data_IF_349111618062
#
_entry.id   IF_349111618062
#
_cell.length_a   1.000
_cell.length_b   1.000
_cell.length_c   1.000
_cell.angle_alpha   90.00
_cell.angle_beta   90.00
_cell.angle_gamma   90.00
#
_symmetry.space_group_name_H-M   'P 1'
#
loop_
_entity.id
_entity.type
_entity.pdbx_description
1 polymer ?
#
# COMPACT_ATOMS: atom_id res chain seq x y z
N UNK A 1 -13.01 -3.08 14.93
CA UNK A 1 -12.39 -1.96 14.59
C UNK A 1 -13.19 -0.96 15.33
N UNK A 2 -14.28 -0.84 15.35
CA UNK A 2 -14.33 0.89 15.98
C UNK A 2 -13.63 0.29 17.57
N UNK A 3 -13.97 -0.59 18.38
CA UNK A 3 -13.59 -0.53 19.90
C UNK A 3 -12.13 -0.40 19.83
N UNK A 4 -10.96 -1.04 18.42
CA UNK A 4 -10.03 -1.00 18.77
C UNK A 4 -9.23 1.01 18.72
N UNK A 5 -10.30 1.21 17.52
CA UNK A 5 -10.22 2.76 17.11
C UNK A 5 -10.11 3.52 18.62
N UNK A 6 -11.10 3.49 19.38
CA UNK A 6 -11.65 3.81 20.80
C UNK A 6 -10.73 3.60 21.47
N UNK A 7 -10.47 2.48 21.50
CA UNK A 7 -9.25 2.21 22.67
C UNK A 7 -8.10 3.07 22.33
N UNK A 8 -7.67 2.78 21.29
CA UNK A 8 -6.41 3.56 20.70
C UNK A 8 -6.08 5.04 20.91
N UNK A 9 -7.31 5.58 20.91
CA UNK A 9 -8.02 7.22 21.23
C UNK A 9 -7.98 7.38 22.60
N UNK A 10 -8.39 6.55 23.12
CA UNK A 10 -8.48 6.88 24.27
C UNK A 10 -6.66 6.81 25.24
N UNK A 11 -5.98 5.47 24.88
CA UNK A 11 -4.78 5.41 25.33
C UNK A 11 -4.16 6.35 24.95
N UNK A 12 -4.01 7.36 23.73
CA UNK A 12 -3.24 8.32 22.92
C UNK A 12 -4.26 9.81 23.97
N UNK A 13 -5.10 9.89 24.48
CA UNK A 13 -5.63 10.93 25.25
C UNK A 13 -4.96 10.52 26.69
N UNK A 14 -4.95 9.72 27.06
CA UNK A 14 -4.36 9.25 28.26
C UNK A 14 -2.96 9.61 28.07
N UNK A 15 -2.19 9.30 27.04
CA UNK A 15 -0.86 10.00 27.22
C UNK A 15 -0.52 11.48 27.28
N UNK A 16 -1.46 12.17 26.35
CA UNK A 16 -1.25 13.31 26.43
C UNK A 16 -1.77 14.01 27.70
N UNK A 17 -2.64 13.39 28.24
CA UNK A 17 -3.24 13.99 29.34
C UNK A 17 -1.70 13.82 30.60
N UNK A 18 -1.16 12.85 30.42
CA UNK A 18 -0.58 12.41 31.55
C UNK A 18 0.55 13.02 31.23
N UNK A 19 0.81 13.59 30.06
CA UNK A 19 2.49 14.14 29.39
C UNK A 19 3.07 15.22 30.51
N UNK A 20 2.28 15.64 31.70
CA UNK A 20 2.69 16.58 32.35
C UNK A 20 3.41 15.75 33.68
N UNK A 21 3.25 14.56 33.41
CA UNK A 21 4.36 13.87 34.04
C UNK A 21 5.53 13.20 33.97
N UNK A 22 5.34 12.94 32.59
CA UNK A 22 6.25 11.90 32.13
C UNK A 22 7.66 12.82 31.29
N UNK A 23 7.08 13.91 30.66
CA UNK A 23 7.90 14.43 29.86
C UNK A 23 8.65 15.65 30.69
N UNK A 24 8.30 16.10 31.41
CA UNK A 24 9.50 16.82 32.58
C UNK A 24 10.65 15.78 32.75
N UNK A 25 10.17 14.38 33.38
CA UNK A 25 11.03 13.34 33.75
C UNK A 25 12.46 13.37 32.80
N UNK A 26 11.76 12.65 31.44
CA UNK A 26 12.34 12.96 29.87
C UNK A 26 13.54 13.88 29.91
N UNK A 27 12.60 15.59 30.00
CA UNK A 27 13.28 16.06 29.60
C UNK A 27 14.25 16.78 30.66
N UNK A 28 14.10 16.09 32.03
CA UNK A 28 15.82 15.87 33.13
C UNK A 28 16.35 15.52 32.43
N UNK A 29 16.13 14.07 32.02
CA UNK A 29 17.76 13.24 31.44
C UNK A 29 18.37 13.84 30.63
N UNK A 30 17.58 13.97 29.45
CA UNK A 30 18.29 14.46 27.95
C UNK A 30 18.53 16.08 28.42
N UNK A 31 18.06 16.99 29.29
CA UNK A 31 18.92 18.17 29.62
C UNK A 31 19.91 18.12 30.70
N UNK A 32 20.34 17.02 31.37
CA UNK A 32 21.52 16.58 32.23
C UNK A 32 22.46 16.64 31.39
N UNK A 33 22.33 15.69 30.35
CA UNK A 33 23.13 15.08 29.24
C UNK A 33 23.68 16.72 28.22
N UNK A 34 22.62 17.61 28.02
CA UNK A 34 22.67 18.80 27.74
C UNK A 34 23.39 19.94 27.99
N UNK A 35 23.60 19.90 29.51
CA UNK A 35 23.98 20.55 30.49
C UNK A 35 25.59 20.66 30.45
N UNK A 36 26.27 19.50 29.72
CA UNK A 36 27.81 19.37 29.51
C UNK A 36 28.14 19.71 28.65
N UNK A 37 27.09 20.38 27.72
CA UNK A 37 27.84 21.02 26.42
C UNK A 37 28.07 22.57 26.77
N UNK A 38 28.27 23.29 27.94
CA UNK A 38 28.40 24.62 28.55
C UNK A 38 27.49 25.48 29.54
N UNK A 39 27.71 26.45 30.08
CA UNK A 39 26.60 27.62 30.77
C UNK A 39 25.57 27.46 30.58
N UNK A 40 25.17 28.01 28.87
CA UNK A 40 23.87 27.90 28.22
C UNK A 40 23.17 27.17 28.29
N UNK A 41 23.45 25.86 28.14
CA UNK A 41 22.88 24.74 28.34
C UNK A 41 22.29 24.26 29.66
N UNK A 42 23.56 24.35 30.81
CA UNK A 42 22.63 24.44 32.54
C UNK A 42 22.08 25.28 32.71
N UNK A 43 21.93 26.79 32.40
CA UNK A 43 20.49 27.48 32.16
C UNK A 43 19.11 26.94 31.96
N UNK A 44 19.66 26.62 30.63
CA UNK A 44 18.08 26.18 29.79
C UNK A 44 18.19 24.64 30.90
N UNK A 45 18.77 23.84 31.12
CA UNK A 45 18.30 22.71 31.83
C UNK A 45 17.53 22.93 33.11
N UNK A 46 18.18 24.47 34.00
CA UNK A 46 17.81 24.89 35.01
C UNK A 46 16.08 25.02 34.97
N UNK A 47 15.98 25.93 33.58
CA UNK A 47 14.76 27.07 33.55
C UNK A 47 13.56 25.67 33.16
N UNK A 48 13.49 24.55 32.33
CA UNK A 48 13.15 23.77 32.13
C UNK A 48 12.40 22.80 33.47
N UNK A 49 13.06 22.82 34.24
CA UNK A 49 12.96 21.98 35.89
C UNK A 49 12.23 22.89 36.59
N UNK A 50 12.24 24.35 36.31
CA UNK A 50 11.58 25.04 37.23
C UNK A 50 10.10 25.16 37.14
N UNK A 51 9.11 25.61 35.65
CA UNK A 51 8.76 25.20 35.32
C UNK A 51 7.73 24.53 34.61
N UNK A 52 7.49 23.27 35.04
CA UNK A 52 7.43 21.43 34.16
C UNK A 52 5.95 21.49 33.53
N UNK A 53 5.21 21.83 34.08
CA UNK A 53 3.55 22.32 33.49
C UNK A 53 3.74 23.23 32.42
N UNK A 54 4.60 24.08 32.02
CA UNK A 54 4.19 25.11 31.00
C UNK A 54 4.78 24.30 29.76
N UNK A 55 6.11 23.77 29.97
CA UNK A 55 7.23 23.06 29.07
C UNK A 55 6.11 21.70 28.75
N UNK A 56 5.43 21.12 29.80
CA UNK A 56 4.40 19.50 29.29
C UNK A 56 3.67 20.20 28.32
N UNK A 57 2.88 21.57 28.42
CA UNK A 57 1.71 21.96 27.94
C UNK A 57 2.56 22.76 26.35
N UNK A 58 3.16 23.11 25.89
CA UNK A 58 3.99 23.47 25.01
C UNK A 58 4.52 21.85 24.48
N UNK A 59 5.24 20.95 24.84
CA UNK A 59 5.92 19.90 24.71
C UNK A 59 4.45 19.08 24.03
N UNK A 60 3.57 19.26 24.88
CA UNK A 60 2.22 17.90 24.62
C UNK A 60 1.67 18.28 23.11
N UNK A 61 1.48 19.75 22.63
CA UNK A 61 1.12 19.86 21.51
C UNK A 61 1.81 19.65 20.37
N UNK A 62 3.62 19.56 20.03
CA UNK A 62 4.45 19.17 19.53
C UNK A 62 4.55 17.69 19.39
N UNK A 63 4.15 16.79 20.28
CA UNK A 63 4.24 15.42 20.56
C UNK A 63 2.25 15.12 19.91
N UNK A 64 1.38 15.70 19.95
CA UNK A 64 -0.04 15.55 19.12
C UNK A 64 0.49 15.65 17.70
N UNK A 65 1.25 16.83 17.29
CA UNK A 65 0.70 16.81 16.06
C UNK A 65 2.33 16.19 15.41
N UNK A 66 3.43 15.58 15.65
CA UNK A 66 4.46 15.20 15.82
C UNK A 66 3.57 12.92 15.38
N UNK A 67 2.63 12.83 16.54
CA UNK A 67 2.37 11.46 16.83
C UNK A 67 1.69 11.21 15.34
N UNK A 68 0.53 12.40 14.96
CA UNK A 68 -0.60 12.31 14.11
C UNK A 68 0.06 12.05 13.02
N UNK A 69 1.11 12.75 12.67
CA UNK A 69 1.72 12.84 11.35
C UNK A 69 2.55 11.33 11.36
N UNK A 70 3.12 11.17 12.27
CA UNK A 70 3.72 9.94 11.92
C UNK A 70 3.17 8.37 12.39
N UNK A 71 2.10 8.61 12.88
CA UNK A 71 1.16 7.43 12.73
C UNK A 71 0.50 7.19 11.32
N UNK A 72 0.09 8.44 11.01
CA UNK A 72 -0.63 8.47 9.23
C UNK A 72 0.59 7.72 8.56
N UNK A 73 1.62 8.27 8.55
CA UNK A 73 2.54 7.66 7.57
C UNK A 73 3.24 6.12 7.43
N UNK A 74 2.98 5.81 9.23
CA UNK A 74 3.82 4.01 9.26
C UNK A 74 2.52 3.37 8.65
N UNK A 75 1.22 4.63 9.47
CA UNK A 75 -0.12 3.37 9.00
C UNK A 75 -0.17 3.55 7.65
N UNK A 76 -0.11 4.22 6.73
CA UNK A 76 -0.08 4.41 4.67
C UNK A 76 0.80 3.47 4.35
N UNK A 77 1.94 3.22 4.99
CA UNK A 77 3.44 2.46 4.73
C UNK A 77 2.98 0.92 4.89
N UNK A 78 2.68 0.74 6.16
CA UNK A 78 1.96 -0.72 6.56
C UNK A 78 1.08 -1.40 5.46
N UNK A 79 0.27 -0.06 5.09
CA UNK A 79 -1.00 -0.69 4.34
C UNK A 79 -0.48 -0.94 2.86
N UNK A 80 0.14 0.06 2.41
CA UNK A 80 0.93 -0.15 0.64
C UNK A 80 1.66 -1.69 0.86
N UNK A 81 2.76 -2.34 2.04
CA UNK A 81 3.55 -3.16 2.16
C UNK A 81 2.66 -4.65 1.87
N UNK A 82 1.46 -4.12 3.06
CA UNK A 82 0.68 -5.92 2.85
C UNK A 82 -0.20 -5.51 1.96
N UNK A 83 -0.53 -4.93 1.56
CA UNK A 83 -1.15 -4.80 0.04
C UNK A 83 -0.27 -5.71 -0.72
N UNK A 84 0.86 -5.16 -1.36
CA UNK A 84 1.52 -5.79 -2.06
C UNK A 84 1.57 -6.84 -1.79
N UNK A 85 2.17 -7.34 -0.65
CA UNK A 85 2.44 -8.64 -0.18
C UNK A 85 1.23 -9.86 -0.20
N UNK A 86 -0.09 -9.06 -0.36
CA UNK A 86 -1.62 -9.77 -0.43
C UNK A 86 -1.57 -10.19 -1.92
N UNK A 87 -1.54 -8.89 -3.07
CA UNK A 87 -1.81 -9.33 -3.96
C UNK A 87 -0.86 -10.10 -4.58
N UNK A 88 0.41 -10.29 -4.30
CA UNK A 88 1.20 -10.93 -4.90
C UNK A 88 0.95 -12.22 -5.01
N UNK A 89 0.18 -12.82 -3.45
CA UNK A 89 -0.15 -14.40 -3.11
C UNK A 89 -1.48 -14.27 -4.00
N UNK A 90 -2.00 -13.58 -4.63
CA UNK A 90 -3.40 -13.59 -5.10
C UNK A 90 -3.68 -14.33 -6.24
N UNK A 91 -2.30 -13.68 -6.81
CA UNK A 91 -2.18 -13.47 -8.55
C UNK A 91 -0.74 -14.69 -8.94
N UNK A 92 -1.78 -15.29 -10.21
CA UNK A 92 -0.44 -16.02 -10.99
C UNK A 92 0.51 -15.42 -11.77
N UNK A 93 0.06 -14.14 -12.39
CA UNK A 93 0.51 -13.18 -13.25
C UNK A 93 0.34 -11.79 -13.01
N UNK A 94 1.61 -11.12 -13.19
CA UNK A 94 2.24 -9.87 -12.72
C UNK A 94 1.22 -8.44 -13.64
N UNK A 95 0.98 -8.95 -14.86
CA UNK A 95 0.36 -7.89 -15.42
C UNK A 95 -1.03 -8.57 -16.44
N UNK A 96 -1.98 -8.10 -16.82
CA UNK A 96 -3.08 -8.77 -17.85
C UNK A 96 -3.48 -7.58 -18.62
N UNK A 97 -3.23 -7.50 -20.01
CA UNK A 97 -4.25 -6.29 -20.92
C UNK A 97 -5.16 -7.49 -21.81
N UNK A 98 -6.11 -7.04 -21.68
CA UNK A 98 -7.41 -7.42 -22.85
C UNK A 98 -7.75 -6.16 -23.62
N UNK A 99 -8.09 -6.84 -25.02
CA UNK A 99 -8.33 -5.53 -25.50
C UNK A 99 -8.88 -6.09 -27.27
N UNK A 100 -9.81 -6.17 -28.25
CA UNK A 100 -10.15 -6.74 -29.23
C UNK A 100 -9.19 -6.19 -30.66
N UNK A 101 -8.29 -5.37 -30.33
CA UNK A 101 -7.44 -4.77 -31.37
C UNK A 101 -5.86 -4.51 -30.29
N UNK A 102 -5.78 -5.34 -29.91
CA UNK A 102 -4.16 -5.24 -29.72
C UNK A 102 -3.18 -5.75 -30.78
N UNK A 103 -2.51 -5.21 -31.48
CA UNK A 103 -1.65 -5.53 -32.79
C UNK A 103 -0.42 -5.88 -32.39
N UNK A 104 0.38 -6.89 -32.97
CA UNK A 104 1.21 -7.59 -33.04
C UNK A 104 2.64 -6.54 -32.83
N UNK A 105 2.38 -5.80 -33.14
CA UNK A 105 3.30 -4.42 -33.03
C UNK A 105 3.15 -3.74 -31.38
N UNK A 106 2.33 -3.79 -30.68
CA UNK A 106 2.27 -3.28 -29.36
C UNK A 106 2.48 -4.66 -28.44
N UNK A 107 2.28 -5.34 -29.00
CA UNK A 107 2.83 -6.84 -27.76
C UNK A 107 4.56 -6.66 -27.91
N UNK A 108 4.63 -6.69 -28.86
CA UNK A 108 6.18 -6.40 -29.28
C UNK A 108 7.06 -5.35 -28.39
N UNK A 109 5.88 -3.68 -29.17
CA UNK A 109 6.67 -3.14 -27.76
C UNK A 109 6.33 -3.21 -26.12
N UNK A 110 5.74 -3.81 -25.91
CA UNK A 110 5.47 -4.35 -24.26
C UNK A 110 6.85 -5.39 -24.40
N UNK A 111 7.12 -6.10 -25.43
CA UNK A 111 7.87 -7.51 -24.65
C UNK A 111 9.07 -6.13 -24.72
N UNK A 112 10.00 -5.29 -25.22
CA UNK A 112 10.47 -4.95 -25.18
C UNK A 112 10.71 -3.74 -23.91
N UNK A 113 9.97 -3.45 -23.11
CA UNK A 113 9.62 -2.49 -21.83
C UNK A 113 11.06 -3.31 -20.87
N UNK A 114 11.72 -2.33 -20.53
CA UNK A 114 12.63 -2.59 -19.22
C UNK A 114 11.92 -3.44 -18.00
N UNK A 115 11.86 -4.54 -17.45
CA UNK A 115 11.53 -4.86 -16.51
C UNK A 115 10.22 -6.01 -17.30
N UNK A 116 10.36 -6.30 -17.93
CA UNK A 116 9.32 -7.17 -18.98
C UNK A 116 10.16 -8.91 -18.73
N UNK A 117 10.04 -9.56 -18.33
CA UNK A 117 10.74 -11.17 -18.72
C UNK A 117 9.89 -11.80 -20.10
N UNK A 118 8.85 -12.12 -19.60
CA UNK A 118 8.29 -12.70 -20.68
C UNK A 118 6.74 -12.43 -21.00
N UNK A 119 6.48 -12.81 -22.01
CA UNK A 119 4.94 -12.49 -22.58
C UNK A 119 4.34 -13.42 -23.40
N UNK A 120 2.93 -13.39 -22.92
CA UNK A 120 1.72 -14.51 -23.66
C UNK A 120 0.65 -13.38 -24.73
N UNK A 121 0.66 -13.37 -25.76
CA UNK A 121 -0.29 -12.75 -26.65
C UNK A 121 -1.58 -14.51 -27.23
N UNK A 122 -2.28 -14.18 -26.77
CA UNK A 122 -3.70 -15.68 -26.93
C UNK A 122 -4.84 -14.96 -27.58
N UNK A 123 -5.76 -15.64 -28.03
CA UNK A 123 -7.21 -15.34 -28.35
C UNK A 123 -7.65 -15.99 -27.04
N UNK A 124 -8.53 -14.93 -26.86
CA UNK A 124 -9.67 -15.43 -25.66
C UNK A 124 -11.46 -15.17 -25.72
N UNK A 125 -11.94 -16.09 -24.87
CA UNK A 125 -13.10 -15.50 -25.01
C UNK A 125 -14.17 -15.84 -23.63
N UNK A 126 -14.66 -15.07 -23.31
CA UNK A 126 -16.03 -14.74 -21.90
C UNK A 126 -16.72 -15.64 -22.17
N UNK A 127 -16.95 -17.27 -21.25
CA UNK A 127 -17.69 -17.62 -21.07
C UNK A 127 -18.26 -18.36 -19.77
N UNK A 128 -19.53 -19.22 -19.57
CA UNK A 128 -19.88 -19.61 -18.33
C UNK A 128 -19.61 -20.75 -18.27
N UNK A 129 -19.30 -20.91 -17.01
CA UNK A 129 -18.68 -22.46 -16.47
C UNK A 129 -20.24 -23.12 -15.47
N UNK A 130 -20.45 -23.82 -16.09
CA UNK A 130 -22.11 -24.44 -15.37
C UNK A 130 -20.89 -25.57 -14.33
N UNK A 131 -21.95 -25.31 -13.20
CA UNK A 131 -21.70 -26.05 -11.95
C UNK A 131 -20.79 -26.71 -11.46
N UNK A 132 -19.28 -25.70 -11.85
CA UNK A 132 -18.23 -25.93 -10.84
C UNK A 132 -18.04 -25.92 -9.33
N UNK A 133 -19.04 -24.90 -8.88
CA UNK A 133 -19.30 -25.03 -7.40
C UNK A 133 -20.09 -25.69 -6.38
N UNK A 134 -20.83 -26.39 -7.19
CA UNK A 134 -21.77 -26.87 -7.00
C UNK A 134 -23.55 -25.87 -6.76
N UNK A 135 -23.12 -24.64 -7.08
CA UNK A 135 -24.11 -23.90 -6.52
C UNK A 135 -24.70 -22.73 -7.98
N UNK A 136 -23.57 -22.41 -9.02
CA UNK A 136 -24.24 -21.59 -9.73
C UNK A 136 -23.15 -21.53 -11.04
N UNK A 137 -23.72 -21.46 -12.23
CA UNK A 137 -22.33 -20.60 -12.85
C UNK A 137 -22.07 -19.97 -12.50
N UNK A 138 -20.65 -19.79 -13.54
CA UNK A 138 -19.43 -18.52 -12.84
C UNK A 138 -18.89 -18.12 -13.89
N UNK A 139 -18.33 -16.82 -14.47
CA UNK A 139 -17.74 -16.38 -15.47
C UNK A 139 -16.28 -16.56 -15.44
N UNK A 140 -16.01 -17.10 -16.74
CA UNK A 140 -15.08 -17.79 -16.86
C UNK A 140 -14.09 -17.11 -18.14
N UNK A 141 -12.64 -16.90 -18.00
CA UNK A 141 -11.99 -16.99 -19.44
C UNK A 141 -11.72 -17.94 -19.94
N UNK A 142 -12.08 -18.21 -21.05
CA UNK A 142 -10.44 -19.37 -21.68
C UNK A 142 -9.61 -18.76 -22.95
N UNK A 143 -8.56 -18.74 -22.53
CA UNK A 143 -7.60 -18.26 -23.57
C UNK A 143 -6.74 -19.69 -24.34
N UNK A 144 -7.02 -19.18 -25.43
CA UNK A 144 -6.16 -20.36 -26.41
C UNK A 144 -4.54 -20.26 -26.19
N UNK A 145 -3.91 -21.25 -26.30
CA UNK A 145 -2.63 -21.37 -26.04
C UNK A 145 -1.79 -22.33 -26.68
N UNK A 146 -1.07 -22.30 -27.65
CA UNK A 146 -0.07 -23.63 -28.53
C UNK A 146 0.30 -24.74 -27.64
N UNK A 147 0.68 -24.32 -26.47
CA UNK A 147 1.19 -25.64 -25.51
C UNK A 147 1.15 -24.97 -24.02
N UNK A 148 1.31 -25.82 -22.96
CA UNK A 148 1.85 -25.34 -21.81
C UNK A 148 2.78 -24.66 -21.16
N UNK A 149 3.87 -24.72 -21.68
CA UNK A 149 5.06 -24.26 -21.56
C UNK A 149 4.68 -22.46 -21.60
N UNK A 150 4.40 -21.93 -22.81
CA UNK A 150 3.94 -20.34 -22.70
C UNK A 150 2.70 -20.18 -21.75
N UNK A 151 2.47 -21.01 -21.10
CA UNK A 151 1.54 -20.12 -19.76
C UNK A 151 2.92 -20.44 -18.43
N UNK A 152 3.53 -21.69 -18.82
CA UNK A 152 4.31 -21.73 -17.68
C UNK A 152 5.77 -20.85 -17.72
N UNK A 153 6.01 -20.03 -18.58
CA UNK A 153 6.60 -19.07 -18.75
C UNK A 153 6.36 -17.72 -18.32
N UNK A 154 4.74 -17.15 -18.24
CA UNK A 154 4.34 -15.97 -17.75
C UNK A 154 3.48 -16.24 -16.33
N UNK A 155 3.26 -17.45 -15.81
CA UNK A 155 3.03 -17.95 -14.72
C UNK A 155 3.99 -18.13 -13.60
N UNK A 156 3.71 -17.19 -11.97
CA UNK A 156 4.36 -17.35 -11.43
C UNK A 156 3.97 -18.68 -10.76
N UNK A 157 3.07 -18.87 -10.67
CA UNK A 157 2.11 -20.56 -10.20
C UNK A 157 3.50 -21.47 -11.15
N UNK A 158 3.28 -22.44 -9.82
CA UNK A 158 4.07 -23.76 -9.90
C UNK A 158 3.00 -24.78 -10.86
N UNK A 159 3.05 -24.87 -11.95
CA UNK A 159 2.05 -25.37 -13.04
C UNK A 159 2.37 -27.00 -13.09
N UNK A 160 3.48 -27.90 -11.75
CA UNK A 160 3.91 -29.63 -12.05
C UNK A 160 4.06 -29.75 -13.32
N UNK A 161 2.84 -31.00 -13.50
CA UNK A 161 2.87 -31.74 -14.78
C UNK A 161 1.57 -31.45 -15.20
N UNK A 162 1.00 -30.25 -14.99
CA UNK A 162 -0.26 -30.00 -16.10
C UNK A 162 0.00 -29.91 -17.76
N UNK A 163 -0.67 -30.61 -18.29
CA UNK A 163 -0.48 -30.55 -19.38
C UNK A 163 -2.34 -29.93 -20.32
N UNK A 164 -2.21 -29.42 -21.24
CA UNK A 164 -3.12 -29.32 -22.55
C UNK A 164 -2.90 -29.75 -23.85
N UNK A 165 -4.25 -30.49 -23.56
CA UNK A 165 -4.30 -31.12 -25.23
C UNK A 165 -5.91 -30.66 -25.62
N UNK A 166 -6.21 -31.13 -26.71
CA UNK A 166 -7.30 -30.88 -27.71
C UNK A 166 -8.09 -31.48 -27.01
N UNK A 167 -8.48 -32.03 -26.43
CA UNK A 167 -9.66 -32.10 -25.71
C UNK A 167 -9.80 -31.82 -24.26
N UNK A 168 -9.01 -31.31 -23.86
CA UNK A 168 -8.68 -30.88 -22.19
C UNK A 168 -8.36 -29.21 -22.01
N UNK A 169 -8.80 -28.93 -20.90
CA UNK A 169 -9.00 -27.24 -20.90
C UNK A 169 -7.65 -27.72 -19.02
N UNK A 170 -7.02 -26.60 -18.54
CA UNK A 170 -6.28 -26.29 -17.82
C UNK A 170 -6.81 -25.45 -16.79
N UNK A 171 -7.43 -25.81 -15.78
CA UNK A 171 -8.28 -25.13 -14.86
C UNK A 171 -7.75 -24.68 -13.63
N UNK A 172 -8.21 -23.77 -12.43
CA UNK A 172 -7.80 -23.24 -11.26
C UNK A 172 -8.32 -24.69 -10.13
N UNK A 173 -7.51 -24.44 -9.28
CA UNK A 173 -8.58 -25.17 -8.07
C UNK A 173 -9.64 -24.82 -7.16
N UNK A 174 -9.57 -23.23 -7.21
CA UNK A 174 -10.12 -21.82 -6.70
C UNK A 174 -11.22 -21.33 -7.48
N UNK A 175 -12.52 -20.62 -7.31
CA UNK A 175 -12.72 -19.92 -7.67
C UNK A 175 -11.95 -18.10 -7.30
N UNK A 176 -11.77 -17.67 -8.17
CA UNK A 176 -11.24 -16.74 -7.70
C UNK A 176 -11.52 -15.09 -7.49
N UNK A 177 -13.14 -15.25 -7.25
CA UNK A 177 -14.07 -14.34 -6.71
C UNK A 177 -14.36 -15.02 -5.57
N UNK A 178 -14.86 -16.16 -5.26
CA UNK A 178 -15.85 -16.54 -4.35
C UNK A 178 -14.45 -17.71 -3.28
N UNK A 179 -13.32 -17.39 -3.91
CA UNK A 179 -12.57 -18.56 -2.92
C UNK A 179 -13.01 -20.32 -2.55
N UNK A 180 -13.94 -20.06 -3.40
CA UNK A 180 -14.55 -21.68 -3.27
C UNK A 180 -13.88 -22.43 -4.09
N UNK A 181 -13.32 -23.99 -3.55
CA UNK A 181 -12.75 -25.21 -4.97
C UNK A 181 -13.82 -24.96 -5.52
N UNK A 182 -13.28 -25.15 -6.82
CA UNK A 182 -13.91 -25.76 -8.18
C UNK A 182 -14.06 -26.90 -8.38
N UNK A 183 -14.75 -28.17 -8.54
CA UNK A 183 -15.17 -29.21 -8.10
C UNK A 183 -15.57 -29.73 -9.83
N UNK A 184 -15.19 -30.46 -10.47
CA UNK A 184 -16.10 -31.24 -12.10
C UNK A 184 -16.61 -32.47 -11.93
N UNK A 185 -17.89 -32.53 -11.87
CA UNK A 185 -18.35 -33.87 -12.01
C UNK A 185 -17.53 -34.69 -13.49
N UNK A 186 -17.95 -35.87 -13.08
CA UNK A 186 -16.77 -36.60 -14.16
C UNK A 186 -15.69 -36.19 -14.15
N UNK A 187 -14.84 -35.33 -14.01
CA UNK A 187 -13.51 -34.79 -14.21
C UNK A 187 -13.80 -33.77 -15.81
N UNK A 188 -15.14 -33.58 -16.06
CA UNK A 188 -15.10 -32.77 -17.03
C UNK A 188 -15.89 -30.90 -16.75
N UNK A 189 -15.36 -30.07 -17.44
CA UNK A 189 -15.59 -28.73 -17.41
C UNK A 189 -16.71 -28.48 -18.70
N UNK A 190 -17.80 -28.13 -18.24
CA UNK A 190 -18.93 -27.70 -18.96
C UNK A 190 -19.06 -26.10 -18.83
N UNK A 191 -18.51 -25.78 -20.46
CA UNK A 191 -19.03 -24.17 -20.77
C UNK A 191 -20.06 -24.02 -21.71
N UNK A 192 -20.52 -22.51 -21.28
CA UNK A 192 -21.72 -21.94 -22.32
C UNK A 192 -21.27 -20.89 -22.67
N UNK A 193 -21.07 -20.56 -24.39
CA UNK A 193 -21.15 -19.44 -24.67
C UNK A 193 -22.34 -18.61 -25.48
N UNK A 194 -22.55 -17.53 -25.10
CA UNK A 194 -23.89 -16.57 -25.94
C UNK A 194 -23.13 -16.26 -27.66
N UNK A 195 -23.43 -17.15 -28.19
CA UNK A 195 -23.04 -16.57 -30.09
C UNK A 195 -24.20 -15.89 -30.72
N UNK A 196 -23.66 -14.58 -31.08
CA UNK A 196 -24.46 -13.86 -31.97
C UNK A 196 -24.75 -13.27 -33.34
N UNK A 197 -24.94 -14.38 -34.17
CA UNK A 197 -25.50 -14.77 -35.20
C UNK A 197 -26.55 -14.65 -35.74
N UNK A 198 -27.21 -13.37 -36.12
CA UNK A 198 -29.12 -13.56 -36.54
C UNK A 198 -29.84 -14.19 -35.17
N UNK A 199 -29.81 -14.50 -34.19
CA UNK A 199 -30.33 -15.23 -32.92
C UNK A 199 -29.29 -15.59 -31.41
N UNK A 200 -29.47 -15.56 -30.72
CA UNK A 200 -28.75 -16.05 -29.29
C UNK A 200 -28.88 -17.54 -29.76
N UNK A 201 -27.36 -18.22 -29.45
CA UNK A 201 -27.54 -19.57 -29.89
C UNK A 201 -26.40 -19.88 -28.95
N UNK A 202 -26.70 -20.42 -27.77
CA UNK A 202 -26.14 -20.77 -27.19
C UNK A 202 -25.13 -21.98 -27.61
N UNK A 203 -23.96 -21.93 -27.55
CA UNK A 203 -22.86 -23.31 -27.82
C UNK A 203 -22.23 -23.77 -26.74
N UNK A 204 -22.33 -25.17 -26.00
CA UNK A 204 -21.88 -25.71 -25.73
C UNK A 204 -20.63 -26.55 -25.70
N UNK A 205 -19.16 -26.44 -24.77
CA UNK A 205 -17.86 -27.09 -24.79
C UNK A 205 -17.85 -27.74 -24.03
N UNK A 206 -17.79 -29.03 -23.63
CA UNK A 206 -17.34 -29.97 -22.50
C UNK A 206 -15.56 -30.53 -22.90
N UNK A 207 -14.91 -29.97 -21.83
CA UNK A 207 -13.14 -30.58 -21.97
C UNK A 207 -12.87 -31.59 -20.71
N UNK A 208 -11.50 -32.11 -21.02
CA UNK A 208 -11.36 -32.84 -19.72
C UNK A 208 -10.70 -31.85 -18.83
N UNK A 209 -11.12 -31.71 -17.41
CA UNK A 209 -10.97 -30.32 -16.58
C UNK A 209 -9.46 -31.50 -15.88
N UNK A 210 -8.49 -30.83 -16.48
CA UNK A 210 -6.83 -30.90 -15.85
C UNK A 210 -6.71 -29.81 -14.54
N UNK A 211 -6.67 -29.76 -13.57
CA UNK A 211 -6.67 -29.29 -12.53
C UNK A 211 -5.10 -28.83 -11.86
N UNK A 212 -4.94 -27.19 -11.67
CA UNK A 212 -3.05 -26.74 -11.06
C UNK A 212 -3.91 -25.58 -10.46
N UNK A 213 -2.95 -25.93 -9.12
CA UNK A 213 -2.87 -24.65 -8.46
C UNK A 213 -2.17 -23.45 -8.56
N UNK A 214 -2.81 -23.01 -9.30
CA UNK A 214 -2.75 -21.61 -9.90
C UNK A 214 -3.84 -20.36 -9.14
N UNK A 215 -3.50 -19.08 -9.39
CA UNK A 215 -4.46 -18.05 -8.70
C UNK A 215 -5.00 -17.02 -9.25
N UNK A 216 -5.49 -16.09 -9.43
CA UNK A 216 -6.19 -15.05 -9.64
C UNK A 216 -5.49 -14.85 -10.71
N UNK A 217 -5.95 -14.84 -12.33
CA UNK A 217 -5.01 -14.62 -14.02
C UNK A 217 -6.00 -13.01 -13.82
N UNK A 218 -7.14 -13.13 -13.68
CA UNK A 218 -7.80 -11.61 -13.75
C UNK A 218 -8.79 -11.94 -12.42
N UNK A 219 -8.78 -10.42 -12.50
CA UNK A 219 -10.22 -9.81 -11.17
C UNK A 219 -11.63 -9.74 -11.83
N UNK A 220 -11.86 -9.52 -13.28
CA UNK A 220 -13.07 -10.36 -14.06
C UNK A 220 -13.23 -11.32 -13.54
N UNK A 221 -13.02 -12.44 -13.89
CA UNK A 221 -13.50 -13.38 -13.94
C UNK A 221 -13.48 -14.52 -12.74
N UNK A 222 -14.21 -15.65 -12.31
CA UNK A 222 -14.24 -16.55 -11.24
C UNK A 222 -13.20 -17.91 -11.67
N UNK A 223 -13.12 -18.03 -12.42
CA UNK A 223 -11.94 -18.60 -13.07
C UNK A 223 -11.18 -17.99 -14.93
N UNK A 224 -10.07 -18.45 -15.23
CA UNK A 224 -9.14 -18.43 -16.23
C UNK A 224 -8.92 -19.76 -16.07
N UNK A 225 -9.35 -20.41 -17.77
CA UNK A 225 -9.30 -21.42 -18.05
C UNK A 225 -8.34 -21.54 -19.01
N UNK A 226 -6.68 -22.37 -19.52
CA UNK A 226 -6.44 -22.47 -20.98
C UNK A 226 -6.71 -23.50 -21.85
N UNK A 227 -6.50 -23.33 -22.84
CA UNK A 227 -7.37 -24.52 -23.82
C UNK A 227 -6.16 -24.37 -24.75
N UNK A 228 -6.20 -25.56 -25.78
CA UNK A 228 -5.32 -25.51 -26.95
C UNK A 228 -5.93 -24.62 -28.37
N UNK A 229 -5.03 -23.61 -28.49
CA UNK A 229 -5.52 -23.08 -29.64
C UNK A 229 -6.21 -23.30 -30.86
N UNK A 230 -6.38 -24.64 -31.13
CA UNK A 230 -7.09 -25.28 -32.40
C UNK A 230 -8.77 -25.31 -31.83
N UNK A 231 -9.34 -24.90 -30.71
CA UNK A 231 -10.52 -24.28 -30.57
C UNK A 231 -11.11 -23.39 -31.44
N UNK A 232 -9.82 -22.36 -31.22
CA UNK A 232 -9.90 -20.85 -31.77
C UNK A 232 -10.06 -20.85 -33.26
N UNK A 233 -9.34 -22.30 -33.91
CA UNK A 233 -9.01 -21.87 -35.35
C UNK A 233 -9.93 -22.36 -35.99
N UNK A 234 -10.59 -23.92 -35.34
CA UNK A 234 -11.39 -24.58 -35.85
C UNK A 234 -13.01 -24.26 -35.89
N UNK A 235 -13.35 -23.25 -35.14
CA UNK A 235 -14.54 -22.30 -34.89
C UNK A 235 -15.31 -22.83 -33.71
N UNK A 236 -14.62 -24.18 -32.87
CA UNK A 236 -15.76 -24.31 -31.60
C UNK A 236 -15.52 -23.36 -30.51
N UNK A 237 -15.09 -22.27 -30.53
CA UNK A 237 -14.47 -20.81 -29.91
C UNK A 237 -14.74 -19.88 -30.82
N UNK A 238 -15.04 -18.46 -30.88
CA UNK A 238 -14.65 -17.29 -31.49
C UNK A 238 -13.85 -16.42 -30.68
N UNK A 239 -13.13 -16.19 -30.99
CA UNK A 239 -11.79 -14.92 -30.80
C UNK A 239 -12.82 -13.64 -30.44
N UNK A 240 -13.28 -13.14 -29.26
CA UNK A 240 -14.20 -12.44 -28.87
C UNK A 240 -13.53 -10.85 -28.11
N UNK A 241 -11.75 -11.36 -27.53
CA UNK A 241 -11.17 -10.47 -27.72
C UNK A 241 -9.46 -11.27 -27.26
N UNK A 242 -8.37 -10.52 -26.94
CA UNK A 242 -6.66 -11.01 -26.79
C UNK A 242 -6.86 -10.66 -25.72
N UNK A 243 -5.55 -11.10 -24.93
CA UNK A 243 -5.39 -10.95 -23.91
C UNK A 243 -3.63 -11.27 -24.27
N UNK A 244 -3.16 -10.37 -23.24
CA UNK A 244 -1.57 -10.29 -22.96
C UNK A 244 -1.31 -10.17 -21.92
N UNK A 245 -1.15 -11.67 -21.41
CA UNK A 245 -0.20 -12.02 -19.86
C UNK A 245 1.23 -11.82 -20.01
N UNK A 246 1.94 -10.69 -19.16
CA UNK A 246 3.15 -10.21 -18.87
C UNK A 246 3.48 -11.00 -17.69
N UNK A 247 4.83 -11.14 -17.66
CA UNK A 247 5.83 -11.57 -16.64
C UNK A 247 6.69 -10.57 -16.07
N UNK A 248 6.65 -10.01 -14.88
CA UNK A 248 7.69 -8.50 -14.45
C UNK A 248 8.60 -8.92 -14.19
N UNK A 249 10.23 -8.70 -14.26
CA UNK A 249 11.28 -8.97 -13.18
C UNK A 249 11.59 -7.42 -12.23
N UNK A 250 10.53 -7.39 -11.35
CA UNK A 250 10.72 -6.17 -10.49
C UNK A 250 11.90 -5.96 -9.81
N UNK A 251 13.28 -7.31 -9.40
CA UNK A 251 14.29 -7.45 -8.81
C UNK A 251 15.31 -7.02 -9.61
N UNK A 252 15.34 -6.09 -11.01
CA UNK A 252 16.11 -5.92 -11.90
C UNK A 252 16.55 -4.41 -11.44
N UNK A 253 17.72 -3.87 -11.59
CA UNK A 253 18.15 -2.76 -10.81
C UNK A 253 17.64 -1.63 -11.90
N UNK A 254 17.02 -0.86 -11.33
CA UNK A 254 16.64 0.23 -12.14
C UNK A 254 15.45 -0.20 -12.83
N UNK A 255 14.29 -0.73 -12.40
CA UNK A 255 12.82 -0.96 -12.57
C UNK A 255 12.82 -1.16 -11.62
N UNK A 256 10.99 0.38 -11.73
CA UNK A 256 10.25 0.45 -11.06
C UNK A 256 8.73 -0.03 -11.42
N UNK A 257 7.96 -1.00 -10.56
CA UNK A 257 6.67 -0.98 -10.98
C UNK A 257 5.98 -0.11 -11.70
N UNK A 258 5.93 1.23 -11.26
CA UNK A 258 5.26 1.91 -11.98
C UNK A 258 5.46 2.54 -13.10
N UNK A 259 6.72 2.26 -13.34
CA UNK A 259 7.41 2.41 -14.71
C UNK A 259 6.88 1.43 -16.16
N UNK A 260 7.08 0.04 -15.36
CA UNK A 260 6.59 -0.88 -16.00
C UNK A 260 4.85 -1.04 -16.41
N UNK A 261 4.30 0.05 -15.43
CA UNK A 261 2.57 0.08 -15.60
C UNK A 261 2.96 1.13 -16.86
N UNK A 262 3.01 2.26 -16.47
CA UNK A 262 2.87 3.58 -17.46
C UNK A 262 3.04 2.96 -18.73
N UNK A 263 5.13 2.52 -18.57
CA UNK A 263 5.53 1.97 -20.35
C UNK A 263 4.66 1.25 -21.23
N UNK A 264 3.86 0.50 -19.99
CA UNK A 264 2.68 -0.62 -21.13
C UNK A 264 1.41 0.56 -21.45
N UNK A 265 1.42 1.19 -20.65
CA UNK A 265 -0.06 1.79 -20.58
C UNK A 265 0.35 2.88 -21.91
N UNK A 266 1.68 2.69 -22.45
CA UNK A 266 1.78 4.25 -22.88
C UNK A 266 2.00 3.08 -24.60
N UNK A 267 2.92 1.95 -24.40
CA UNK A 267 2.69 1.06 -25.61
C UNK A 267 1.25 0.60 -26.25
N UNK A 268 -0.03 0.56 -25.02
CA UNK A 268 -0.99 0.43 -25.53
C UNK A 268 -2.05 1.27 -26.12
N UNK A 269 -1.54 2.09 -25.88
CA UNK A 269 -2.46 3.63 -26.04
C UNK A 269 -3.11 3.61 -27.52
N UNK A 270 -2.56 2.97 -28.37
CA UNK A 270 -2.97 3.03 -29.62
C UNK A 270 -4.47 2.19 -29.76
N UNK A 271 -4.52 1.30 -28.73
CA UNK A 271 -5.72 0.35 -28.67
C UNK A 271 -6.66 1.62 -27.89
N UNK A 272 -7.93 1.24 -28.68
CA UNK A 272 -9.11 1.50 -27.67
C UNK A 272 -9.94 0.99 -26.74
N UNK A 273 -9.52 -0.10 -26.72
CA UNK A 273 -10.19 -0.55 -25.77
C UNK A 273 -9.42 -1.88 -25.09
N UNK A 274 -7.94 -1.54 -25.21
CA UNK A 274 -6.98 -1.97 -24.19
C UNK A 274 -6.96 -1.66 -22.58
N UNK A 275 -7.70 -3.40 -22.06
CA UNK A 275 -7.35 -2.63 -20.35
C UNK A 275 -6.33 -3.27 -19.70
N UNK A 276 -5.52 -2.58 -18.96
CA UNK A 276 -4.26 -3.23 -18.30
C UNK A 276 -4.71 -3.56 -17.19
N UNK A 277 -4.80 -4.82 -16.56
CA UNK A 277 -5.44 -5.19 -15.38
C UNK A 277 -4.09 -6.24 -14.39
N UNK A 278 -4.67 -6.38 -13.65
CA UNK A 278 -3.70 -7.85 -12.66
C UNK A 278 -3.06 -7.26 -11.17
N UNK A 279 -2.01 -7.49 -10.37
CA UNK A 279 -1.73 -7.13 -9.40
C UNK A 279 -1.04 -5.94 -9.32
N UNK A 280 -0.15 -5.77 -10.58
CA UNK A 280 0.76 -4.65 -10.86
C UNK A 280 -0.25 -3.12 -10.83
N UNK A 281 -1.12 -3.18 -11.44
CA UNK A 281 -2.37 -2.39 -11.61
C UNK A 281 -2.92 -1.82 -10.65
N UNK A 282 -4.00 -3.27 -10.19
CA UNK A 282 -4.38 -2.92 -8.72
C UNK A 282 -3.28 -1.99 -7.44
N UNK A 283 -2.12 -2.59 -7.61
CA UNK A 283 -0.79 -2.03 -6.54
C UNK A 283 -1.46 -0.55 -6.79
N UNK A 284 -1.21 -0.12 -7.67
CA UNK A 284 -1.07 1.46 -8.28
C UNK A 284 -2.49 1.64 -8.08
N UNK A 285 -3.45 1.31 -8.00
CA UNK A 285 -4.67 2.32 -8.11
C UNK A 285 -4.82 2.20 -6.39
N UNK A 286 -4.45 1.05 -5.37
CA UNK A 286 -4.05 0.89 -3.83
C UNK A 286 -3.22 2.56 -3.59
N UNK A 287 -2.00 2.37 -4.12
CA UNK A 287 -1.20 3.63 -3.72
C UNK A 287 -1.49 4.49 -3.72
N UNK A 288 -2.01 4.76 -5.10
CA UNK A 288 -2.51 6.54 -5.15
C UNK A 288 -3.88 6.94 -4.40
N UNK A 289 -4.69 5.74 -4.17
CA UNK A 289 -5.55 6.18 -3.12
C UNK A 289 -5.19 6.08 -1.51
N UNK A 290 -4.56 5.78 -1.41
CA UNK A 290 -3.61 5.76 -0.22
C UNK A 290 -2.77 7.12 0.00
N UNK A 291 -2.23 7.68 -1.14
CA UNK A 291 -1.32 8.94 -1.27
C UNK A 291 -2.35 9.96 -1.21
N UNK A 292 -3.48 9.93 -2.03
CA UNK A 292 -4.85 10.87 -2.01
C UNK A 292 -5.63 11.36 -0.11
N UNK A 293 -5.35 10.17 0.28
CA UNK A 293 -6.23 10.08 1.64
C UNK A 293 -4.91 10.49 2.66
N UNK A 294 -3.35 9.92 2.25
CA UNK A 294 -2.87 10.61 3.13
C UNK A 294 -2.23 12.53 2.98
N UNK A 295 -2.40 12.80 1.77
CA UNK A 295 -2.33 14.04 1.40
C UNK A 295 -3.28 14.95 2.00
N UNK A 296 -4.65 14.13 1.87
CA UNK A 296 -6.09 15.10 2.54
C UNK A 296 -5.63 15.19 3.87
N UNK A 297 -5.30 14.04 4.80
CA UNK A 297 -4.69 13.94 6.46
C UNK A 297 -4.17 14.70 6.95
N UNK A 298 -2.87 15.11 6.04
CA UNK A 298 -1.84 15.80 6.27
C UNK A 298 -1.78 16.92 6.39
N UNK A 299 -2.74 17.56 5.16
CA UNK A 299 -3.08 18.80 5.16
C UNK A 299 -3.98 19.43 6.45
N UNK A 300 -5.31 18.24 6.77
CA UNK A 300 -6.16 18.82 8.00
C UNK A 300 -5.09 19.17 8.80
N UNK A 301 -3.83 17.70 9.41
CA UNK A 301 -3.71 18.03 10.43
C UNK A 301 -2.18 19.11 10.69
N UNK A 302 -1.55 19.71 9.07
CA UNK A 302 -0.77 20.75 9.08
C UNK A 302 -1.45 22.12 9.72
N UNK A 303 -3.00 21.98 9.02
CA UNK A 303 -4.03 23.59 9.39
C UNK A 303 -3.83 23.05 11.17
N UNK A 304 -4.23 22.22 11.90
CA UNK A 304 -4.48 21.97 13.25
C UNK A 304 -2.97 22.45 14.01
N UNK A 305 -1.73 21.90 13.45
CA UNK A 305 -0.56 22.33 13.94
C UNK A 305 -0.30 23.84 13.68
N UNK A 306 -0.61 24.30 12.57
CA UNK A 306 -0.29 26.01 12.78
C UNK A 306 -1.45 26.72 13.62
N UNK A 307 -2.88 25.99 13.86
CA UNK A 307 -3.54 26.95 14.92
C UNK A 307 -2.82 26.58 16.01
N UNK A 308 -2.22 25.61 16.27
CA UNK A 308 -1.73 25.25 17.57
C UNK A 308 -0.75 26.05 17.74
N UNK A 309 0.01 26.37 16.80
CA UNK A 309 1.33 26.93 16.81
C UNK A 309 1.40 28.14 17.23
N UNK A 310 0.44 29.00 16.26
CA UNK A 310 -0.26 30.66 17.48
C UNK A 310 -1.06 30.70 18.20
N UNK A 311 -1.11 29.69 18.98
CA UNK A 311 -1.99 29.23 20.18
C UNK A 311 -0.41 29.60 21.02
N UNK A 312 0.46 28.73 20.58
CA UNK A 312 1.76 28.67 21.74
C UNK A 312 2.55 29.80 22.07
N UNK A 313 2.69 30.37 20.40
CA UNK A 313 3.49 31.88 20.05
C UNK A 313 2.58 32.85 20.96
N UNK A 314 1.22 32.75 21.39
CA UNK A 314 0.64 33.82 21.82
C UNK A 314 0.45 33.62 23.45
N UNK A 315 0.91 32.64 23.73
CA UNK A 315 0.99 31.98 25.57
C UNK A 315 2.76 32.17 25.60
N UNK A 316 3.67 31.88 24.74
CA UNK A 316 5.26 32.48 25.18
C UNK A 316 5.17 33.96 24.83
N UNK A 317 4.40 34.49 23.76
CA UNK A 317 4.75 36.09 23.85
C UNK A 317 4.31 36.66 25.36
N UNK A 318 2.94 36.00 26.10
CA UNK A 318 2.92 35.98 28.00
C UNK A 318 4.09 36.13 28.65
N UNK A 319 4.60 34.79 28.27
CA UNK A 319 5.82 34.32 29.40
C UNK A 319 6.98 35.49 29.11
N UNK A 320 7.18 35.71 27.75
CA UNK A 320 8.76 36.65 27.71
C UNK A 320 8.66 37.63 28.37
N UNK A 321 7.35 38.65 28.42
CA UNK A 321 6.80 39.32 29.07
C UNK A 321 7.17 39.51 30.67
N UNK A 322 6.93 38.43 31.17
CA UNK A 322 7.41 37.97 32.45
C UNK A 322 8.26 37.69 33.03
N UNK A 323 8.77 37.08 32.23
CA UNK A 323 10.16 36.91 32.13
C UNK A 323 11.45 37.95 31.64
N UNK A 324 10.68 39.35 31.41
CA UNK A 324 11.97 40.47 31.04
C UNK A 324 12.66 40.60 32.39
N UNK A 325 12.23 40.51 33.38
CA UNK A 325 12.59 41.04 34.95
C UNK A 325 13.64 39.84 35.40
N UNK A 326 12.97 38.43 35.41
CA UNK A 326 14.42 37.68 35.42
C UNK A 326 15.77 37.58 34.60
N UNK A 327 15.45 37.70 33.27
CA UNK A 327 16.42 38.35 31.83
C UNK A 327 17.00 39.16 32.53
N UNK A 328 16.77 40.49 32.97
CA UNK A 328 17.08 41.71 33.47
C UNK A 328 18.23 41.21 34.61
N UNK A 329 17.73 40.36 35.39
CA UNK A 329 18.55 39.92 36.78
C UNK A 329 19.74 39.17 36.11
N UNK A 330 19.16 37.81 35.72
CA UNK A 330 20.67 37.31 34.81
C UNK A 330 21.72 37.97 34.00
N UNK A 331 21.27 39.12 33.67
CA UNK A 331 21.95 40.45 33.03
C UNK A 331 22.58 41.13 33.70
N UNK A 332 22.28 41.33 34.89
CA UNK A 332 22.57 42.29 35.96
C UNK A 332 23.80 41.49 37.38
N UNK A 333 23.53 39.90 36.75
CA UNK A 333 25.13 39.36 37.05
C UNK A 333 25.53 38.90 36.29
N UNK A 334 25.85 39.30 35.19
CA UNK A 334 26.65 39.49 34.10
C UNK A 334 26.39 38.56 32.77
N UNK A 335 25.49 37.86 32.43
CA UNK A 335 24.96 37.24 31.56
C UNK A 335 25.06 38.04 30.16
N UNK A 336 25.46 37.48 28.98
CA UNK A 336 25.42 38.57 27.87
C UNK A 336 24.49 37.98 27.01
N UNK A 337 24.19 39.02 26.15
CA UNK A 337 22.85 38.97 24.71
C UNK A 337 23.36 37.70 24.13
N UNK A 338 24.21 37.78 23.99
CA UNK A 338 24.08 36.01 22.92
C UNK A 338 24.38 34.68 23.87
N UNK A 339 24.38 34.92 25.13
CA UNK A 339 24.54 33.47 25.93
C UNK A 339 22.85 33.60 26.54
N UNK A 340 22.02 34.68 26.09
CA UNK A 340 20.60 34.59 26.65
C UNK A 340 20.30 34.08 25.37
N UNK A 341 20.08 34.14 24.12
CA UNK A 341 19.74 33.65 23.23
C UNK A 341 19.82 32.62 23.18
N UNK A 342 21.27 31.35 23.13
CA UNK A 342 21.44 30.39 23.20
C UNK A 342 20.63 29.59 24.12
N UNK A 343 20.84 30.06 25.95
CA UNK A 343 20.26 29.62 26.38
C UNK A 343 18.38 29.39 26.35
N UNK A 344 18.02 30.34 25.20
CA UNK A 344 16.26 30.22 25.01
C UNK A 344 16.13 29.42 23.73
N UNK A 345 16.94 29.00 22.94
CA UNK A 345 17.56 28.06 21.86
C UNK A 345 17.54 26.94 22.11
N UNK A 346 18.41 26.19 23.30
CA UNK A 346 18.46 25.51 23.90
C UNK A 346 17.60 24.44 24.85
N UNK A 347 16.80 25.66 25.19
CA UNK A 347 15.49 25.43 25.60
C UNK A 347 14.62 24.57 24.83
N UNK A 348 14.20 25.61 23.83
CA UNK A 348 13.53 24.92 22.54
C UNK A 348 13.79 23.64 21.99
N UNK A 349 14.82 23.75 21.65
CA UNK A 349 15.49 22.77 21.07
C UNK A 349 15.22 21.45 21.82
N UNK A 350 15.66 20.86 23.08
CA UNK A 350 15.38 20.26 23.88
C UNK A 350 14.00 20.15 24.15
N UNK A 351 12.88 20.90 24.11
CA UNK A 351 11.58 20.75 23.99
C UNK A 351 11.30 19.92 22.82
N UNK A 352 11.48 20.43 21.64
CA UNK A 352 10.99 19.95 20.15
C UNK A 352 11.65 18.26 20.10
N UNK A 353 12.98 18.44 20.06
CA UNK A 353 13.52 16.97 20.21
C UNK A 353 13.03 15.44 20.95
N UNK A 354 12.73 16.15 22.13
CA UNK A 354 12.29 15.04 23.26
C UNK A 354 10.46 14.75 22.80
N UNK A 355 9.88 15.91 22.55
CA UNK A 355 8.63 15.81 21.41
C UNK A 355 8.44 15.06 20.80
N UNK A 356 9.49 15.81 19.47
CA UNK A 356 9.67 15.14 17.96
C UNK A 356 9.83 13.54 18.41
N UNK A 357 10.64 12.78 19.19
CA UNK A 357 11.51 11.68 19.16
C UNK A 357 10.04 10.55 20.09
N UNK A 358 9.77 11.53 21.28
CA UNK A 358 8.59 10.69 22.16
C UNK A 358 7.51 10.54 20.69
N UNK A 359 6.80 11.58 19.83
CA UNK A 359 5.94 11.67 19.34
C UNK A 359 6.41 10.99 17.95
N UNK A 360 7.57 10.48 17.25
CA UNK A 360 7.57 9.87 15.81
C UNK A 360 7.75 8.33 16.36
N UNK A 361 8.12 7.40 18.06
CA UNK A 361 7.86 6.27 18.61
C UNK A 361 6.63 6.09 19.19
N UNK A 362 5.54 6.87 19.77
CA UNK A 362 4.24 6.56 19.64
C UNK A 362 3.46 6.63 18.24
N UNK A 363 3.91 7.42 17.39
CA UNK A 363 2.94 7.67 15.92
C UNK A 363 3.59 6.19 14.99
N UNK A 364 4.39 6.14 15.53
CA UNK A 364 4.95 4.43 14.48
C UNK A 364 4.03 3.10 15.14
N UNK A 365 4.20 3.17 16.57
CA UNK A 365 3.30 2.26 17.44
C UNK A 365 1.88 2.35 16.98
N UNK A 366 1.32 3.43 17.15
CA UNK A 366 -0.05 3.70 16.96
C UNK A 366 -0.42 3.31 15.47
N UNK A 367 0.54 3.69 14.29
CA UNK A 367 0.45 3.29 13.09
C UNK A 367 0.36 1.96 12.72
N UNK A 368 1.09 1.06 13.33
CA UNK A 368 1.44 -0.31 13.40
C UNK A 368 0.31 -0.99 13.75
N UNK A 369 -0.31 -0.81 14.98
CA UNK A 369 -1.17 -1.03 15.59
C UNK A 369 -2.37 -0.79 14.47
N UNK A 370 -3.08 0.68 14.12
CA UNK A 370 -4.10 0.48 13.40
C UNK A 370 -3.84 -0.53 12.19
N UNK A 371 -2.94 0.02 10.97
CA UNK A 371 -2.07 -1.12 10.14
C UNK A 371 -2.77 -2.99 10.58
N UNK A 372 -2.36 -3.73 12.06
CA UNK A 372 -2.84 -4.49 12.60
C UNK A 372 -4.32 -4.62 12.63
N UNK A 373 -5.13 -3.76 12.96
CA UNK A 373 -6.28 -3.80 13.06
C UNK A 373 -7.24 -4.05 12.00
N UNK A 374 -6.58 -3.24 11.08
CA UNK A 374 -7.39 -2.92 9.45
C UNK A 374 -7.02 -4.30 8.61
N UNK A 375 -5.42 -4.24 8.43
CA UNK A 375 -5.36 -5.26 7.41
C UNK A 375 -5.15 -6.43 8.21
N UNK A 376 -4.99 -6.77 8.90
CA UNK A 376 -5.05 -8.95 9.41
C UNK A 376 -5.71 -9.81 8.93
N UNK A 377 -7.37 -8.79 8.54
CA UNK A 377 -8.28 -9.80 7.67
C UNK A 377 -7.53 -10.30 6.12
N UNK A 378 -6.55 -9.24 5.55
CA UNK A 378 -6.41 -9.21 4.61
C UNK A 378 -5.34 -10.16 3.67
N UNK A 379 -4.01 -10.55 5.01
CA UNK A 379 -2.79 -11.62 4.94
C UNK A 379 -2.23 -10.62 5.96
N UNK A 380 -0.58 -10.88 6.19
CA UNK A 380 0.15 -10.66 7.05
C UNK A 380 0.83 -9.49 6.97
N UNK A 381 -0.22 -8.77 8.03
CA UNK A 381 0.43 -7.40 8.40
C UNK A 381 1.95 -7.25 8.20
N UNK A 382 2.53 -6.39 7.57
CA UNK A 382 4.25 -5.78 7.36
C UNK A 382 4.19 -4.79 8.18
N UNK A 383 5.04 -4.12 8.53
CA UNK A 383 5.57 -3.26 9.69
C UNK A 383 7.24 -2.47 9.79
N UNK A 384 6.88 -2.10 8.16
CA UNK A 384 7.92 -1.02 7.53
C UNK A 384 8.03 0.40 8.81
N UNK A 385 9.21 0.30 9.10
CA UNK A 385 9.89 1.93 9.61
C UNK A 385 9.72 3.08 8.49
N UNK A 386 9.03 4.24 8.55
CA UNK A 386 8.75 5.16 7.74
C UNK A 386 10.03 6.38 7.72
N UNK A 387 10.83 6.12 7.41
CA UNK A 387 11.98 6.87 7.33
C UNK A 387 12.33 8.22 6.68
N UNK A 388 11.57 8.07 5.96
CA UNK A 388 11.04 9.61 4.52
C UNK A 388 10.56 10.97 5.59
N UNK A 389 9.39 10.57 6.18
CA UNK A 389 8.03 11.56 6.66
C UNK A 389 8.88 11.60 8.28
N UNK A 390 9.34 10.83 8.84
CA UNK A 390 9.68 10.63 10.12
C UNK A 390 11.19 11.58 10.38
N UNK A 391 11.83 11.50 9.62
CA UNK A 391 12.86 12.08 9.35
C UNK A 391 12.64 13.25 9.48
N UNK A 392 11.65 13.67 8.27
CA UNK A 392 11.25 15.39 7.95
C UNK A 392 10.71 15.97 9.37
N UNK A 393 10.10 14.63 10.07
CA UNK A 393 8.98 15.84 11.13
C UNK A 393 10.22 15.89 12.19
N UNK A 394 11.31 15.27 12.98
CA UNK A 394 12.50 15.39 13.75
C UNK A 394 13.09 16.82 13.68
#
# INVERSE_FOLDING_TARGET
>A
LLVAIAGAALVFLGMVVTAVFWMPALMKGVGALASLTGPSATVAHANIQKNPRRIAATGAALLIGVTLVSTIATGAASAKETMNGALATRYSVDIVAMGDDISQQMVKDVADINGVSDTLYAPAVSVTLEKADGTRPTSALLVGVKNIDQVKQVMRANLGNASIDSDSVLMPTYNAQTGKELQFANGTADFSTEWNQDGVTTRSLTLQANQADYRRVSAQYGAVGFVDESHFTNGDLDAATHVLLVKADTDKSGVSVDGIYNDMQAALEKSADATVTGPIAERIVWANMIDSMMMLLVGLIAVAVLIALVGVANTLSLSVIERTRESATLRAIGMTRGQLRRSLAVEALLISLVSGISGVLLGTLFGWLGAYVVFSMYGKVVFPFEWGINGIVL
#
